data_IF_647462004226
#
_entry.id   IF_647462004226
#
_cell.length_a   1.000
_cell.length_b   1.000
_cell.length_c   1.000
_cell.angle_alpha   90.00
_cell.angle_beta   90.00
_cell.angle_gamma   90.00
#
_symmetry.space_group_name_H-M   'P 1'
#
loop_
_entity.id
_entity.type
_entity.pdbx_description
1 polymer ?
#
# COMPACT_ATOMS: atom_id res chain seq x y z
N UNK A 1 5.13 -5.92 3.22
CA UNK A 1 3.77 -5.46 2.73
C UNK A 1 3.54 -5.60 1.40
N UNK A 2 2.28 -5.51 1.24
CA UNK A 2 1.18 -6.10 -0.21
C UNK A 2 0.76 -4.92 -0.93
N UNK A 3 0.31 -4.85 -1.91
CA UNK A 3 -0.41 -3.48 -2.78
C UNK A 3 -1.22 -4.33 -3.39
N UNK A 4 -2.54 -3.88 -3.41
CA UNK A 4 -3.67 -4.08 -3.64
C UNK A 4 -4.66 -2.94 -4.41
N UNK A 5 -4.94 -2.91 -5.70
CA UNK A 5 -6.36 -2.36 -6.53
C UNK A 5 -7.56 -2.93 -6.31
N UNK A 6 -8.33 -1.98 -5.84
CA UNK A 6 -9.83 -2.60 -5.54
C UNK A 6 -10.22 -2.30 -7.24
N UNK A 7 -11.62 -3.14 -7.52
CA UNK A 7 -11.91 -2.49 -8.93
C UNK A 7 -13.19 -1.07 -8.23
N UNK A 8 -13.89 -1.33 -7.39
CA UNK A 8 -14.68 0.12 -6.79
C UNK A 8 -14.19 0.65 -6.60
N UNK A 9 -12.39 1.15 -6.23
CA UNK A 9 -11.65 2.80 -5.72
C UNK A 9 -10.98 2.89 -6.39
N UNK A 10 -11.31 2.97 -7.77
CA UNK A 10 -9.73 3.18 -8.44
C UNK A 10 -9.13 4.40 -8.01
N UNK A 11 -9.67 5.55 -7.51
CA UNK A 11 -8.87 6.49 -6.94
C UNK A 11 -7.96 6.10 -5.66
N UNK A 12 -7.80 4.99 -5.36
CA UNK A 12 -7.47 4.43 -3.78
C UNK A 12 -6.60 3.55 -3.88
N UNK A 13 -5.14 3.29 -3.36
CA UNK A 13 -4.64 1.90 -3.11
C UNK A 13 -4.39 1.20 -1.85
N UNK A 14 -5.21 0.07 -1.86
CA UNK A 14 -5.13 -0.54 -0.54
C UNK A 14 -3.85 -1.44 -0.18
N UNK A 15 -3.48 -1.45 0.84
CA UNK A 15 -2.20 -1.97 1.31
C UNK A 15 -2.72 -3.39 2.70
N UNK A 16 -2.00 -4.06 2.27
CA UNK A 16 -1.87 -4.92 3.83
C UNK A 16 -0.22 -4.91 4.26
N UNK A 17 -0.17 -4.99 5.72
CA UNK A 17 0.79 -5.50 6.50
C UNK A 17 0.55 -6.26 7.40
N UNK A 18 1.44 -7.31 8.40
CA UNK A 18 1.14 -8.06 9.52
C UNK A 18 0.94 -7.24 10.52
N UNK A 19 1.90 -5.68 10.37
CA UNK A 19 1.94 -5.00 11.76
C UNK A 19 0.66 -3.83 11.81
N UNK A 20 0.16 -3.68 10.31
CA UNK A 20 -0.84 -2.61 10.94
C UNK A 20 -2.35 -3.27 9.70
N UNK A 21 -2.18 -4.14 9.53
CA UNK A 21 -3.67 -4.81 9.11
C UNK A 21 -3.69 -4.05 7.54
N UNK A 22 -5.24 -4.14 7.15
CA UNK A 22 -5.49 -3.31 5.60
C UNK A 22 -6.02 -2.10 5.69
N UNK A 23 -4.95 -1.74 5.35
CA UNK A 23 -5.08 0.22 4.92
C UNK A 23 -4.83 0.74 3.25
N UNK A 24 -6.28 1.52 3.20
CA UNK A 24 -6.54 2.49 2.45
C UNK A 24 -5.55 3.60 2.12
N UNK A 25 -5.12 4.03 1.39
CA UNK A 25 -4.62 5.38 0.85
C UNK A 25 -4.76 5.89 -0.78
N UNK A 26 -4.65 7.51 -0.80
CA UNK A 26 -5.07 8.31 -2.00
C UNK A 26 -4.05 7.65 -3.16
N UNK A 27 -4.54 7.45 -4.42
CA UNK A 27 -3.58 6.78 -5.38
C UNK A 27 -3.01 8.51 -6.24
N UNK A 28 -2.42 9.19 -5.27
CA UNK A 28 -1.82 10.51 -5.55
C UNK A 28 -0.49 10.97 -4.52
N UNK A 29 0.39 12.05 -5.35
CA UNK A 29 1.89 11.93 -4.16
C UNK A 29 1.61 12.34 -3.06
N UNK A 30 2.41 11.01 -2.40
CA UNK A 30 2.14 11.06 -0.61
C UNK A 30 0.89 10.70 0.20
N UNK A 31 0.46 9.90 -0.87
CA UNK A 31 -0.76 9.77 -0.41
C UNK A 31 -0.97 8.52 0.90
N UNK A 32 0.21 7.75 0.93
CA UNK A 32 0.76 7.45 2.33
C UNK A 32 0.82 7.80 3.51
N UNK A 33 0.46 9.35 3.40
CA UNK A 33 0.84 10.38 5.38
C UNK A 33 -1.05 10.00 5.15
N UNK A 34 -2.04 10.30 4.06
CA UNK A 34 -3.45 10.32 4.34
C UNK A 34 -3.59 9.02 4.49
N UNK A 35 -3.07 8.06 4.57
CA UNK A 35 -3.47 6.50 4.79
C UNK A 35 -4.55 6.38 6.25
N UNK A 36 -5.52 5.78 5.71
CA UNK A 36 -6.73 5.10 7.02
C UNK A 36 -7.06 3.57 7.16
N UNK A 37 -7.34 3.16 8.39
CA UNK A 37 -7.78 1.30 8.43
C UNK A 37 -8.90 1.44 7.43
N UNK A 38 -8.93 0.29 6.27
CA UNK A 38 -9.93 0.22 5.29
C UNK A 38 -10.56 -0.39 5.79
N UNK A 39 -12.13 0.19 5.41
CA UNK A 39 -13.06 -0.37 6.05
C UNK A 39 -14.14 -0.92 4.55
N UNK A 40 -14.61 -2.07 5.08
CA UNK A 40 -15.72 -2.55 3.56
C UNK A 40 -14.76 -2.51 2.40
N UNK A 41 -13.80 -3.73 3.02
CA UNK A 41 -13.22 -4.04 1.75
C UNK A 41 -13.67 -5.46 1.40
N UNK A 42 -14.02 -5.67 -0.10
CA UNK A 42 -14.01 -6.99 -0.17
C UNK A 42 -13.28 -7.81 -0.82
N UNK A 43 -12.53 -8.66 -0.29
CA UNK A 43 -11.54 -9.21 -0.88
C UNK A 43 -11.95 -10.27 -2.41
N UNK A 44 -13.03 -10.12 -2.77
CA UNK A 44 -13.36 -10.73 -4.46
C UNK A 44 -13.05 -9.41 -5.00
N UNK A 45 -12.88 -8.24 -5.01
CA UNK A 45 -12.75 -7.14 -5.92
C UNK A 45 -11.50 -6.67 -5.71
N UNK A 46 -10.84 -7.14 -4.81
CA UNK A 46 -9.41 -6.97 -4.71
C UNK A 46 -7.81 -7.38 -5.59
N UNK A 47 -7.16 -6.72 -6.07
CA UNK A 47 -6.18 -7.40 -6.79
C UNK A 47 -5.20 -7.26 -6.31
N UNK A 48 -4.07 -8.22 -6.21
CA UNK A 48 -2.93 -7.89 -5.52
C UNK A 48 -2.03 -6.97 -6.95
N UNK A 49 -1.03 -6.39 -6.12
CA UNK A 49 -0.28 -5.90 -8.12
C UNK A 49 0.85 -4.73 -7.24
N UNK A 50 1.79 -5.22 -8.20
CA UNK A 50 3.23 -4.57 -8.10
C UNK A 50 3.45 -3.32 -6.94
N UNK A 51 3.96 -3.31 -6.24
CA UNK A 51 4.29 -1.97 -5.19
C UNK A 51 4.99 -0.81 -5.77
N UNK A 52 5.65 -1.47 -7.05
CA UNK A 52 6.37 -0.14 -8.07
C UNK A 52 4.74 0.54 -8.95
N UNK A 53 3.49 0.27 -8.84
CA UNK A 53 2.91 1.57 -9.00
C UNK A 53 2.44 2.11 -8.27
N UNK A 54 2.51 2.38 -6.91
CA UNK A 54 2.24 3.06 -5.83
C UNK A 54 3.77 3.73 -5.50
N UNK A 55 4.57 3.78 -6.34
CA UNK A 55 5.88 4.20 -5.57
C UNK A 55 6.41 6.19 -5.51
N UNK A 56 5.10 7.05 -5.94
CA UNK A 56 5.21 7.82 -5.96
C UNK A 56 4.48 8.42 -4.70
N UNK A 57 3.39 7.35 -3.98
CA UNK A 57 2.58 7.46 -3.03
C UNK A 57 3.50 7.62 -1.56
N UNK A 58 4.68 7.73 -1.45
CA UNK A 58 5.38 7.32 -0.24
C UNK A 58 5.24 6.42 0.96
N UNK A 59 4.53 4.98 -0.16
CA UNK A 59 4.53 3.94 0.39
C UNK A 59 5.76 3.13 0.21
N UNK A 60 6.37 3.31 1.67
CA UNK A 60 7.86 1.98 1.84
C UNK A 60 7.12 0.55 1.54
N UNK A 61 8.17 0.40 0.63
CA UNK A 61 8.78 -1.29 0.97
C UNK A 61 8.70 -1.86 1.88
N UNK A 62 8.63 -2.78 2.89
CA UNK A 62 9.04 -3.34 3.80
C UNK A 62 10.47 -3.37 3.37
N UNK A 63 11.63 -2.77 3.72
CA UNK A 63 13.12 -2.66 3.38
C UNK A 63 13.33 -4.56 3.33
N UNK A 64 13.23 -5.37 3.02
CA UNK A 64 13.97 -6.25 3.57
C UNK A 64 15.68 -6.25 3.93
N UNK A 65 16.38 -6.32 5.08
CA UNK A 65 16.64 -5.92 5.79
C UNK A 65 18.26 -5.44 5.74
N UNK A 66 18.10 -5.03 4.33
CA UNK A 66 19.79 -4.22 3.84
C UNK A 66 19.88 -3.49 4.49
N UNK A 67 20.52 -3.11 5.86
CA UNK A 67 21.13 -2.49 6.98
C UNK A 67 22.17 -1.70 5.77
N UNK A 68 22.49 -0.53 5.32
CA UNK A 68 23.95 -0.02 4.37
C UNK A 68 24.87 -0.36 5.41
N UNK A 69 25.71 -1.66 5.66
CA UNK A 69 27.06 -1.60 6.08
C UNK A 69 27.90 0.02 5.70
N UNK A 70 27.66 0.49 6.65
CA UNK A 70 28.78 2.01 6.71
C UNK A 70 30.08 1.06 6.89
N UNK A 71 30.78 1.12 5.94
CA UNK A 71 32.52 1.09 6.43
C UNK A 71 33.01 2.03 7.81
#
# INVERSE_FOLDING_TARGET
MKLYKSATHLNQWVAYSPETGWVAFPASQNGWTARRPARGLDPVHLREVPMRLAANTGIAAPVDGHLPHAA
#
